data_IF_389243310619
#
_entry.id   IF_389243310619
#
_cell.length_a   1.000
_cell.length_b   1.000
_cell.length_c   1.000
_cell.angle_alpha   90.00
_cell.angle_beta   90.00
_cell.angle_gamma   90.00
#
_symmetry.space_group_name_H-M   'P 1'
#
loop_
_entity.id
_entity.type
_entity.pdbx_description
1 polymer ?
#
# COMPACT_ATOMS: atom_id res chain seq x y z
N UNK A 1 19.37 1.52 -2.36
CA UNK A 1 17.84 1.36 -1.52
C UNK A 1 17.28 2.26 -1.50
N UNK A 2 15.86 2.51 -2.63
CA UNK A 2 15.53 3.33 -2.83
C UNK A 2 14.07 3.68 -2.03
N UNK A 3 14.03 4.88 -1.40
CA UNK A 3 12.84 4.89 -0.62
C UNK A 3 11.72 5.55 -0.75
N UNK A 4 10.71 4.61 -0.96
CA UNK A 4 9.42 5.01 -1.34
C UNK A 4 8.30 5.19 -0.80
N UNK A 5 7.82 6.44 -0.58
CA UNK A 5 6.68 6.58 0.55
C UNK A 5 5.11 6.43 -0.03
N UNK A 6 4.33 5.34 0.27
CA UNK A 6 2.86 5.44 -0.19
C UNK A 6 2.57 5.88 0.78
N UNK A 7 1.61 7.28 0.30
CA UNK A 7 0.35 7.57 1.21
C UNK A 7 -0.97 7.44 0.85
N UNK A 8 -1.87 7.10 1.64
CA UNK A 8 -2.97 6.85 1.23
C UNK A 8 -3.47 8.25 0.94
N UNK A 9 -4.57 8.26 -0.14
CA UNK A 9 -5.00 9.36 -0.67
C UNK A 9 -6.55 9.23 -0.63
N UNK A 10 -7.48 7.95 -1.42
CA UNK A 10 -8.46 7.94 -0.77
C UNK A 10 -8.52 6.52 -0.09
N UNK A 11 -9.51 6.33 0.81
CA UNK A 11 -10.03 5.39 1.53
C UNK A 11 -11.01 4.49 0.91
N UNK A 12 -10.87 4.27 -0.44
CA UNK A 12 -11.84 3.29 -1.20
C UNK A 12 -11.57 1.90 -1.45
N UNK A 13 -12.45 1.72 -1.22
CA UNK A 13 -11.57 -0.56 -1.82
C UNK A 13 -13.18 -1.05 -3.22
N UNK A 14 -13.38 0.00 -3.49
CA UNK A 14 -14.40 -0.12 -4.95
C UNK A 14 -13.64 -1.19 -6.21
N UNK A 15 -14.02 -2.46 -6.39
CA UNK A 15 -13.12 -3.13 -7.21
C UNK A 15 -12.14 -3.44 -7.13
N UNK A 16 -11.61 -3.18 -5.66
CA UNK A 16 -10.44 -3.56 -4.76
C UNK A 16 -10.43 -5.45 -4.81
N UNK A 17 -9.18 -6.05 -4.92
CA UNK A 17 -8.92 -7.56 -4.62
C UNK A 17 -8.90 -8.17 -3.29
N UNK A 18 -8.33 -9.30 -2.70
CA UNK A 18 -8.09 -9.08 -1.29
C UNK A 18 -6.71 -8.74 -0.78
N UNK A 19 -5.86 -8.27 -1.70
CA UNK A 19 -4.61 -7.63 -1.28
C UNK A 19 -4.74 -6.07 -1.28
N UNK A 20 -5.35 -5.89 -2.60
CA UNK A 20 -5.58 -4.27 -2.27
C UNK A 20 -6.41 -4.07 -1.04
N UNK A 21 -7.47 -4.39 -0.85
CA UNK A 21 -7.95 -4.44 0.66
C UNK A 21 -7.00 -3.82 1.75
N UNK A 22 -6.44 -5.60 1.58
CA UNK A 22 -5.60 -5.61 2.85
C UNK A 22 -4.44 -3.80 2.90
N UNK A 23 -3.61 -3.96 2.09
CA UNK A 23 -2.94 -2.64 2.10
C UNK A 23 -3.69 -1.82 2.27
N UNK A 24 -5.02 -1.08 1.80
CA UNK A 24 -5.77 0.25 1.85
C UNK A 24 -6.25 -0.20 3.67
N UNK A 25 -6.83 -0.98 4.30
CA UNK A 25 -7.21 -1.37 5.40
C UNK A 25 -5.77 -1.22 6.87
N UNK A 26 -4.85 -1.40 5.98
CA UNK A 26 -3.64 -1.24 7.17
C UNK A 26 -2.98 0.27 6.70
N UNK A 27 -3.41 0.90 5.93
CA UNK A 27 -3.04 1.99 5.65
C UNK A 27 -4.07 2.75 6.54
N UNK A 28 -5.40 2.66 6.48
CA UNK A 28 -6.52 3.07 7.29
C UNK A 28 -6.24 3.46 8.60
N UNK A 29 -5.98 1.78 9.24
CA UNK A 29 -5.84 1.59 10.23
C UNK A 29 -5.03 2.50 10.92
N UNK A 30 -3.44 2.11 10.14
CA UNK A 30 -2.37 3.47 10.32
C UNK A 30 -2.45 4.73 10.44
N UNK A 31 -3.24 5.25 10.08
CA UNK A 31 -3.62 6.82 9.92
C UNK A 31 -4.67 6.96 11.21
N UNK A 32 -5.91 5.84 11.26
CA UNK A 32 -6.71 5.88 12.74
C UNK A 32 -5.38 5.83 13.98
N UNK A 33 -4.70 5.16 13.97
CA UNK A 33 -3.80 5.01 15.27
C UNK A 33 -2.57 6.11 15.07
N UNK A 34 -2.43 5.95 13.98
CA UNK A 34 -0.64 7.25 14.24
C UNK A 34 -0.66 8.76 13.56
N UNK A 35 -2.35 9.10 13.10
CA UNK A 35 -2.46 10.51 12.33
C UNK A 35 -1.73 10.88 11.42
N UNK A 36 -0.88 9.39 10.64
CA UNK A 36 -0.04 9.60 9.67
C UNK A 36 -0.81 8.61 8.38
N UNK A 37 -1.37 9.46 7.14
CA UNK A 37 -1.73 7.79 6.47
C UNK A 37 -0.04 8.18 5.25
N UNK A 38 0.92 8.20 5.79
CA UNK A 38 2.35 7.43 4.85
C UNK A 38 3.02 6.66 5.56
N UNK A 39 3.50 5.84 4.95
CA UNK A 39 4.49 4.74 5.23
C UNK A 39 5.19 4.31 4.40
N UNK A 40 6.85 4.24 4.57
CA UNK A 40 7.80 3.59 3.69
C UNK A 40 6.88 2.46 2.88
N UNK A 41 7.33 2.19 1.41
CA UNK A 41 6.98 0.59 0.91
C UNK A 41 7.49 -0.52 1.31
N UNK A 42 9.13 0.04 1.79
CA UNK A 42 9.95 -1.15 2.49
C UNK A 42 9.26 -1.56 3.97
N UNK A 43 8.11 -0.74 4.91
CA UNK A 43 7.62 -1.09 6.00
C UNK A 43 6.03 -2.14 5.30
N UNK A 44 5.64 -1.56 4.43
CA UNK A 44 4.21 -2.27 4.12
C UNK A 44 4.79 -4.06 3.41
N UNK A 45 6.29 -4.26 2.90
CA UNK A 45 6.58 -5.29 2.51
C UNK A 45 6.89 -6.19 2.89
N UNK A 46 7.65 -5.62 4.29
CA UNK A 46 8.19 -6.61 6.03
C UNK A 46 7.01 -6.76 6.09
N UNK A 47 5.95 -6.03 6.35
CA UNK A 47 4.32 -6.51 7.31
C UNK A 47 3.85 -7.76 6.53
N UNK A 48 3.93 -7.55 5.16
CA UNK A 48 3.42 -8.64 4.62
C UNK A 48 4.17 -10.10 4.22
N UNK A 49 5.28 -9.76 4.88
CA UNK A 49 5.93 -11.22 4.87
C UNK A 49 6.27 -11.52 3.24
N UNK A 50 6.42 -11.18 2.18
CA UNK A 50 6.07 -11.18 1.50
C UNK A 50 7.04 -12.62 0.51
N UNK A 51 6.38 -13.90 0.67
CA UNK A 51 7.39 -14.82 -0.34
C UNK A 51 7.64 -14.24 -2.20
N UNK A 52 8.20 -14.88 -3.00
CA UNK A 52 8.56 -14.63 -3.93
C UNK A 52 7.57 -14.13 -5.01
N UNK A 53 6.34 -14.95 -5.08
CA UNK A 53 5.72 -15.11 -5.91
C UNK A 53 4.20 -13.97 -4.91
N UNK A 54 4.33 -13.99 -3.66
CA UNK A 54 3.03 -12.87 -3.60
C UNK A 54 3.63 -11.27 -3.61
N UNK A 55 5.05 -11.61 -3.39
CA UNK A 55 5.65 -10.27 -3.48
C UNK A 55 5.50 -9.49 -5.16
N UNK A 56 5.17 -10.61 -6.46
CA UNK A 56 4.70 -10.23 -7.69
C UNK A 56 3.08 -9.53 -7.59
N UNK A 57 2.42 -10.66 -6.78
CA UNK A 57 0.91 -10.36 -7.09
C UNK A 57 0.57 -8.61 -6.21
N UNK A 58 1.45 -8.53 -5.20
CA UNK A 58 1.71 -7.60 -4.54
C UNK A 58 1.72 -6.37 -5.29
N UNK A 59 3.03 -5.97 -5.93
CA UNK A 59 3.67 -5.13 -7.03
C UNK A 59 2.45 -4.89 -7.70
N UNK A 60 2.10 -5.75 -8.33
CA UNK A 60 0.90 -5.56 -9.34
C UNK A 60 -0.30 -4.91 -8.70
N UNK A 61 -1.08 -5.40 -7.75
CA UNK A 61 -1.92 -4.79 -6.93
C UNK A 61 -1.38 -3.39 -6.36
N UNK A 62 0.02 -2.91 -5.75
CA UNK A 62 -0.08 -1.70 -5.33
C UNK A 62 -0.11 -0.74 -6.91
N UNK A 63 0.66 -1.44 -7.96
CA UNK A 63 0.07 -0.66 -9.37
C UNK A 63 -1.14 0.02 -10.04
N UNK A 64 -2.16 -1.06 -8.98
CA UNK A 64 -3.47 -0.63 -9.77
C UNK A 64 -4.10 0.00 -8.71
N UNK A 65 -3.59 0.27 -7.47
CA UNK A 65 -3.90 1.10 -6.40
C UNK A 65 -3.57 2.56 -6.77
N UNK A 66 -2.65 2.55 -7.18
CA UNK A 66 -1.78 4.10 -7.86
C UNK A 66 -2.40 4.44 -9.06
N UNK A 67 -2.53 3.41 -10.25
CA UNK A 67 -3.36 3.72 -11.54
C UNK A 67 -4.80 4.44 -11.35
N UNK A 68 -5.65 3.71 -9.85
CA UNK A 68 -6.80 4.52 -9.52
C UNK A 68 -6.66 5.49 -8.62
N UNK A 69 -5.54 5.87 -8.30
CA UNK A 69 -5.07 7.23 -7.62
C UNK A 69 -6.23 6.79 -6.01
N UNK A 70 -5.54 5.94 -5.21
CA UNK A 70 -6.05 5.48 -4.37
C UNK A 70 -4.67 5.75 -3.18
N UNK A 71 -3.79 5.20 -3.62
CA UNK A 71 -2.43 5.22 -2.53
C UNK A 71 -1.60 6.22 -3.74
N UNK A 72 -1.01 7.02 -3.36
CA UNK A 72 -0.02 7.92 -4.14
C UNK A 72 2.13 7.23 -3.58
N UNK A 73 2.77 7.08 -4.94
CA UNK A 73 3.81 6.63 -4.07
C UNK A 73 5.22 7.93 -4.56
N UNK A 74 6.07 8.04 -3.29
CA UNK A 74 6.48 9.22 -3.87
C UNK A 74 7.94 8.45 -3.70
N UNK A 75 8.51 8.87 -4.31
CA UNK A 75 10.11 8.33 -3.90
C UNK A 75 11.07 9.40 -3.46
N UNK A 76 11.54 8.91 -3.09
CA UNK A 76 12.83 9.99 -1.85
C UNK A 76 14.25 9.35 -2.29
#
# INVERSE_FOLDING_TARGET
>A
MVMSIVTLIRNTTWKCGKIERLVVDYLRHRLQRFGSPQIPVIELMHHFELNGKQKSEFLEAIRRLEKRNIIKISWI
#
